data_IF_590042517204
#
_entry.id   IF_590042517204
#
_cell.length_a   1.000
_cell.length_b   1.000
_cell.length_c   1.000
_cell.angle_alpha   90.00
_cell.angle_beta   90.00
_cell.angle_gamma   90.00
#
_symmetry.space_group_name_H-M   'P 1'
#
loop_
_entity.id
_entity.type
_entity.pdbx_description
1 polymer ?
#
# COMPACT_ATOMS: atom_id res chain seq x y z
N UNK A 1 10.08 27.03 -0.29
CA UNK A 1 8.88 26.03 0.08
C UNK A 1 9.55 24.29 0.45
N UNK A 2 8.14 23.17 1.19
CA UNK A 2 8.30 22.34 1.57
C UNK A 2 8.48 21.15 0.02
N UNK A 3 9.80 20.42 0.66
CA UNK A 3 10.03 19.38 -0.22
C UNK A 3 8.86 18.17 -0.67
N UNK A 4 7.39 18.42 -1.21
CA UNK A 4 6.54 17.94 -1.34
C UNK A 4 6.85 16.43 -2.04
N UNK A 5 7.70 16.77 -2.54
CA UNK A 5 8.16 16.03 -4.15
C UNK A 5 9.32 14.42 -3.30
N UNK A 6 10.01 14.83 -2.18
CA UNK A 6 10.67 14.69 -1.46
C UNK A 6 9.96 13.51 -0.46
N UNK A 7 9.03 14.76 -0.03
CA UNK A 7 8.16 13.61 1.05
C UNK A 7 7.20 12.85 0.30
N UNK A 8 7.25 12.91 -1.06
CA UNK A 8 6.05 11.55 -1.64
C UNK A 8 7.13 10.72 -2.01
N UNK A 9 8.27 10.90 -2.60
CA UNK A 9 9.28 9.71 -2.77
C UNK A 9 9.76 8.89 -1.27
N UNK A 10 9.45 9.40 -0.22
CA UNK A 10 9.88 8.65 0.78
C UNK A 10 8.62 8.01 1.14
N UNK A 11 7.72 8.63 1.25
CA UNK A 11 6.47 7.88 1.58
C UNK A 11 5.87 6.68 0.42
N UNK A 12 6.41 6.76 -1.02
CA UNK A 12 6.22 5.65 -1.76
C UNK A 12 7.52 4.53 -1.77
N UNK A 13 8.15 4.98 -0.70
CA UNK A 13 9.68 4.25 -0.92
C UNK A 13 9.21 3.43 0.26
N UNK A 14 8.73 3.65 1.42
CA UNK A 14 8.06 3.15 2.56
C UNK A 14 6.96 2.27 2.37
N UNK A 15 5.98 2.70 1.81
CA UNK A 15 5.26 1.65 1.39
C UNK A 15 5.62 0.70 0.54
N UNK A 16 6.81 0.98 -0.42
CA UNK A 16 6.81 0.06 -1.47
C UNK A 16 7.63 -1.03 -0.50
N UNK A 17 8.20 -0.82 0.56
CA UNK A 17 8.71 -1.78 1.31
C UNK A 17 7.65 -2.73 1.95
N UNK A 18 6.89 -2.00 2.28
CA UNK A 18 5.53 -2.47 3.44
C UNK A 18 4.97 -3.56 2.26
N UNK A 19 4.47 -2.95 0.88
CA UNK A 19 3.95 -3.74 0.23
C UNK A 19 4.37 -4.98 -0.72
N UNK A 20 5.96 -4.93 -0.90
CA UNK A 20 6.53 -6.16 -1.17
C UNK A 20 6.35 -6.80 -0.61
N UNK A 21 7.06 -6.59 0.76
CA UNK A 21 7.26 -7.76 1.81
C UNK A 21 6.14 -8.45 1.86
N UNK A 22 4.61 -7.87 1.83
CA UNK A 22 3.43 -8.62 2.69
C UNK A 22 3.16 -9.05 0.87
N UNK A 23 3.41 -8.59 -0.34
CA UNK A 23 3.35 -9.16 -1.33
C UNK A 23 2.15 -10.36 -1.55
N UNK A 24 0.92 -9.90 -1.70
CA UNK A 24 -0.09 -10.00 -1.14
C UNK A 24 -0.93 -10.93 -2.70
N UNK A 25 -0.17 -10.74 -3.44
CA UNK A 25 -0.73 -11.68 -4.93
C UNK A 25 0.01 -12.75 -4.70
N UNK A 26 2.05 -12.95 -4.50
CA UNK A 26 2.39 -13.58 -5.07
C UNK A 26 3.22 -13.26 -6.25
N UNK A 27 3.32 -12.24 -6.79
CA UNK A 27 3.84 -12.02 -8.14
C UNK A 27 5.30 -11.55 -8.42
N UNK A 28 5.66 -11.34 -6.77
CA UNK A 28 7.36 -10.96 -6.68
C UNK A 28 8.03 -11.97 -6.93
N UNK A 29 7.73 -13.41 -6.84
CA UNK A 29 8.32 -14.58 -7.20
C UNK A 29 8.79 -14.71 -9.20
N UNK A 30 7.90 -13.87 -9.35
CA UNK A 30 7.43 -15.02 -11.12
C UNK A 30 7.33 -13.36 -11.72
N UNK A 31 7.40 -12.31 -11.22
CA UNK A 31 6.97 -11.05 -12.00
C UNK A 31 8.31 -9.99 -11.27
N UNK A 32 8.62 -9.24 -12.41
CA UNK A 32 9.87 -7.96 -11.83
C UNK A 32 9.28 -7.22 -10.76
N UNK A 33 10.08 -6.38 -10.00
CA UNK A 33 9.99 -6.29 -9.12
C UNK A 33 9.10 -4.66 -8.63
N UNK A 34 8.58 -4.23 -9.94
CA UNK A 34 7.96 -3.02 -10.22
C UNK A 34 6.25 -3.56 -10.18
N UNK A 35 6.30 -4.56 -10.04
CA UNK A 35 4.67 -5.41 -10.30
C UNK A 35 3.44 -4.62 -9.49
N UNK A 36 4.31 -4.14 -8.53
CA UNK A 36 2.99 -3.23 -7.48
C UNK A 36 3.15 -2.06 -7.23
N UNK A 37 3.91 -1.21 -8.21
CA UNK A 37 4.40 0.49 -8.22
C UNK A 37 3.25 0.95 -8.35
N UNK A 38 2.35 0.81 -9.71
CA UNK A 38 0.71 1.56 -9.73
C UNK A 38 0.00 1.50 -8.17
N UNK A 39 -0.01 0.09 -7.46
CA UNK A 39 -0.93 0.14 -6.16
C UNK A 39 -0.19 1.26 -5.35
N UNK A 40 1.19 0.74 -5.21
CA UNK A 40 2.00 1.49 -3.71
C UNK A 40 1.62 3.48 -4.25
N UNK A 41 1.29 3.48 -5.66
CA UNK A 41 1.44 5.04 -6.27
C UNK A 41 -0.08 5.11 -5.43
N UNK A 42 -1.29 4.47 -5.77
CA UNK A 42 -2.60 4.61 -5.29
C UNK A 42 -2.23 4.35 -4.02
N UNK A 43 -2.25 3.77 -3.11
CA UNK A 43 -1.86 3.43 -1.73
C UNK A 43 -1.58 4.84 -0.94
N UNK A 44 -0.05 5.30 -1.54
CA UNK A 44 0.40 6.75 -1.25
C UNK A 44 -0.36 7.77 -1.26
N UNK A 45 -1.23 7.93 -2.39
CA UNK A 45 -2.03 9.15 -2.37
C UNK A 45 -3.10 9.15 -1.33
N UNK A 46 -3.50 7.81 -1.18
CA UNK A 46 -4.50 7.88 0.24
C UNK A 46 -4.01 8.25 1.29
N UNK A 47 -2.73 7.84 1.74
CA UNK A 47 -2.07 8.00 2.72
C UNK A 47 -2.20 9.41 3.16
N UNK A 48 -2.97 9.77 4.21
CA UNK A 48 -2.82 11.90 4.28
C UNK A 48 -2.57 11.55 6.13
N UNK A 49 -2.20 12.68 6.53
CA UNK A 49 -1.64 12.81 7.99
C UNK A 49 -3.19 12.72 8.23
N UNK A 50 -3.40 12.53 9.56
CA UNK A 50 -4.65 11.75 10.53
C UNK A 50 -5.88 11.30 9.73
N UNK A 51 -5.49 10.23 8.76
CA UNK A 51 -6.31 9.04 8.16
C UNK A 51 -6.93 8.48 9.39
N UNK A 52 -8.01 7.73 9.27
CA UNK A 52 -7.55 6.69 10.48
C UNK A 52 -7.70 5.09 9.83
N UNK A 53 -7.09 4.20 10.38
CA UNK A 53 -6.46 2.96 10.07
C UNK A 53 -7.63 2.19 9.41
N UNK A 54 -8.51 2.22 9.76
CA UNK A 54 -9.61 1.73 8.96
C UNK A 54 -10.18 2.54 7.96
N UNK A 55 -10.14 3.69 7.33
CA UNK A 55 -10.07 4.23 5.77
C UNK A 55 -9.24 3.80 5.58
N UNK A 56 -7.88 3.81 5.64
CA UNK A 56 -6.83 3.25 4.61
C UNK A 56 -6.91 1.40 4.69
N UNK A 57 -7.19 1.31 5.88
CA UNK A 57 -7.24 -0.25 5.06
C UNK A 57 -8.05 -0.59 4.19
N UNK A 58 -9.54 -0.02 4.56
CA UNK A 58 -10.08 0.03 3.27
C UNK A 58 -9.99 0.56 2.13
N UNK A 59 -8.85 1.27 2.09
CA UNK A 59 -9.02 1.62 0.79
C UNK A 59 -7.66 1.04 -0.06
N UNK A 60 -6.92 -0.04 1.01
CA UNK A 60 -5.79 -0.75 0.39
C UNK A 60 -6.42 -1.76 -0.29
N UNK A 61 -7.45 -2.64 0.16
CA UNK A 61 -8.41 -3.36 -0.09
C UNK A 61 -9.21 -3.10 -1.46
N UNK A 62 -9.70 -1.97 -1.71
CA UNK A 62 -10.11 -1.24 -2.90
C UNK A 62 -8.93 -1.41 -4.00
N UNK A 63 -7.74 -0.69 -3.55
CA UNK A 63 -6.63 -0.77 -4.50
C UNK A 63 -6.17 -1.78 -5.48
N UNK A 64 -6.39 -3.06 -4.32
CA UNK A 64 -5.85 -4.35 -5.06
C UNK A 64 -7.27 -5.03 -5.33
N UNK A 65 -8.38 -4.90 -4.88
CA UNK A 65 -9.44 -5.55 -5.55
C UNK A 65 -9.50 -4.86 -6.60
N UNK A 66 -9.87 -4.07 -6.77
CA UNK A 66 -10.00 -2.97 -8.56
C UNK A 66 -8.29 -3.82 -9.61
N UNK A 67 -7.71 -3.64 -9.00
CA UNK A 67 -6.33 -3.77 -10.09
C UNK A 67 -6.74 -5.43 -9.95
N UNK A 68 -6.37 -6.73 -9.36
CA UNK A 68 -6.55 -7.79 -9.53
C UNK A 68 -7.70 -8.43 -9.49
N UNK A 69 -8.95 -8.10 -8.59
CA UNK A 69 -9.88 -8.85 -8.81
C UNK A 69 -9.82 -9.74 -7.82
N UNK A 70 -11.48 -9.87 -7.41
CA UNK A 70 -11.77 -10.69 -5.79
C UNK A 70 -11.56 -12.25 -5.94
N UNK A 71 -11.18 -12.90 -7.05
CA UNK A 71 -10.64 -14.07 -7.42
C UNK A 71 -9.14 -14.31 -6.53
N UNK A 72 -8.44 -12.96 -7.31
CA UNK A 72 -6.79 -12.98 -7.20
C UNK A 72 -6.04 -12.84 -5.77
N UNK A 73 -7.52 -10.98 -5.66
CA UNK A 73 -7.02 -10.68 -4.26
C UNK A 73 -7.59 -11.15 -3.27
N UNK A 74 -7.11 -12.08 -2.56
CA UNK A 74 -8.22 -12.56 -1.21
C UNK A 74 -7.55 -12.48 -0.07
N UNK A 75 -6.89 -11.19 0.14
CA UNK A 75 -6.51 -11.07 1.62
C UNK A 75 -7.89 -10.20 2.44
N UNK A 76 -8.39 -10.41 3.49
CA UNK A 76 -9.59 -9.86 3.91
C UNK A 76 -8.94 -8.29 4.74
N UNK A 77 -10.10 -7.85 5.44
CA UNK A 77 -10.03 -6.01 5.66
C UNK A 77 -8.99 -6.69 6.88
N UNK A 78 -8.71 -7.49 7.57
CA UNK A 78 -7.99 -7.47 8.76
C UNK A 78 -6.49 -7.05 8.71
N UNK A 79 -6.42 -8.05 7.49
CA UNK A 79 -4.76 -8.11 7.12
C UNK A 79 -4.16 -6.90 6.54
N UNK A 80 -5.28 -6.20 5.89
CA UNK A 80 -5.05 -4.85 5.32
C UNK A 80 -4.78 -3.69 6.62
N UNK A 81 -5.76 -4.24 7.66
CA UNK A 81 -5.43 -2.85 8.22
C UNK A 81 -4.08 -3.46 9.42
N UNK A 82 -3.44 -4.52 9.04
CA UNK A 82 -2.35 -4.79 9.42
C UNK A 82 -1.39 -3.90 8.64
N UNK A 83 -1.49 -4.08 7.57
CA UNK A 83 -0.81 -3.08 6.35
C UNK A 83 -0.92 -2.03 7.04
N UNK A 84 -1.78 -1.29 7.25
CA UNK A 84 -1.80 0.40 7.35
C UNK A 84 -1.31 0.80 8.54
N UNK A 85 -1.41 -0.15 9.72
CA UNK A 85 -0.79 0.32 11.00
C UNK A 85 0.99 0.29 10.68
N UNK A 86 1.09 -0.83 10.01
CA UNK A 86 2.55 -1.04 9.68
C UNK A 86 3.34 0.15 9.01
N UNK A 87 2.03 0.90 8.06
CA UNK A 87 2.38 1.86 7.24
C UNK A 87 2.87 3.32 8.09
N UNK A 88 1.42 3.43 9.12
CA UNK A 88 1.29 4.71 9.80
C UNK A 88 2.62 4.68 10.91
N UNK A 89 3.16 3.45 11.55
CA UNK A 89 4.29 2.99 12.04
C UNK A 89 5.58 3.87 11.79
N UNK A 90 5.72 3.08 10.79
CA UNK A 90 6.92 3.43 9.45
C UNK A 90 6.85 5.16 9.31
N UNK A 91 5.75 5.89 9.05
CA UNK A 91 5.49 6.94 8.39
C UNK A 91 5.55 8.63 9.88
N UNK A 92 4.83 7.96 10.47
CA UNK A 92 4.57 8.98 11.95
C UNK A 92 5.45 8.00 13.12
#
# INVERSE_FOLDING_TARGET
>A
MPDNKKQHRQLIQITKVIIDQWDPIGLLEFCPPDEYDMEIESIAAIFVKNIDMDTLATGIQAVFLEAFGADTFKKDINECLVIAEKLEQQIY
#
